data_IF_228138335008
#
_entry.id   IF_228138335008
#
_cell.length_a   1.000
_cell.length_b   1.000
_cell.length_c   1.000
_cell.angle_alpha   90.00
_cell.angle_beta   90.00
_cell.angle_gamma   90.00
#
_symmetry.space_group_name_H-M   'P 1'
#
loop_
_entity.id
_entity.type
_entity.pdbx_description
1 polymer ?
#
# COMPACT_ATOMS: atom_id res chain seq x y z
N UNK A 1 15.44 -0.84 -17.03
CA UNK A 1 14.37 -0.92 -15.05
C UNK A 1 13.03 -1.38 -16.00
N UNK A 2 12.17 -2.11 -15.51
CA UNK A 2 10.58 -2.69 -16.11
C UNK A 2 9.84 -2.09 -15.60
N UNK A 3 9.32 -0.96 -15.54
CA UNK A 3 7.90 -0.45 -14.83
C UNK A 3 6.87 -1.63 -15.31
N UNK A 4 5.80 -2.18 -14.50
CA UNK A 4 4.90 -2.80 -14.16
C UNK A 4 3.66 -2.11 -13.55
N UNK A 5 2.86 -2.19 -14.52
CA UNK A 5 0.76 -1.46 -14.24
C UNK A 5 0.64 -2.31 -12.34
N UNK A 6 0.44 -1.38 -11.55
CA UNK A 6 0.28 -2.22 -10.51
C UNK A 6 -0.93 -2.96 -10.31
N UNK A 7 -1.78 -3.45 -11.29
CA UNK A 7 -2.94 -3.68 -11.78
C UNK A 7 -2.60 -5.45 -11.44
N UNK A 8 -1.35 -5.59 -12.17
CA UNK A 8 -1.31 -7.20 -12.17
C UNK A 8 -0.75 -7.20 -10.90
N UNK A 9 0.04 -7.04 -10.32
CA UNK A 9 0.55 -7.22 -8.64
C UNK A 9 -0.31 -7.42 -7.38
N UNK A 10 -0.86 -5.84 -7.68
CA UNK A 10 -2.43 -6.33 -6.71
C UNK A 10 -3.10 -7.53 -6.53
N UNK A 11 -3.43 -7.53 -7.84
CA UNK A 11 -4.45 -9.26 -8.15
C UNK A 11 -3.71 -10.43 -7.75
N UNK A 12 -2.77 -10.90 -7.70
CA UNK A 12 -1.98 -12.04 -7.10
C UNK A 12 -1.96 -11.96 -5.63
N UNK A 13 -2.09 -10.63 -5.19
CA UNK A 13 -2.17 -9.95 -3.28
C UNK A 13 -3.02 -10.93 -2.71
N UNK A 14 -4.41 -10.13 -3.41
CA UNK A 14 -5.06 -10.63 -2.70
C UNK A 14 -5.72 -9.71 -2.49
N UNK A 15 -5.99 -8.63 -2.96
CA UNK A 15 -5.93 -7.27 -2.14
C UNK A 15 -7.25 -7.02 -2.49
N UNK A 16 -8.19 -6.68 -1.79
CA UNK A 16 -9.62 -6.30 -2.34
C UNK A 16 -10.10 -5.07 -1.30
N UNK A 17 -10.69 -3.98 -2.23
CA UNK A 17 -11.27 -2.41 -1.58
C UNK A 17 -12.28 -3.03 -1.56
N UNK A 18 -13.30 -2.78 -0.20
CA UNK A 18 -14.64 -2.39 -0.11
C UNK A 18 -15.11 -0.90 -0.47
N UNK A 19 -15.82 -1.17 -1.48
CA UNK A 19 -16.12 0.23 -1.69
C UNK A 19 -17.63 -0.39 -2.61
N UNK A 20 -18.64 1.17 -2.22
CA UNK A 20 -19.96 1.04 -2.77
C UNK A 20 -20.22 1.34 -4.20
N UNK A 21 -21.16 0.53 -4.84
CA UNK A 21 -21.64 0.81 -5.94
C UNK A 21 -21.66 1.93 -6.62
N UNK A 22 -21.68 3.19 -6.00
CA UNK A 22 -21.78 4.56 -6.64
C UNK A 22 -20.17 5.57 -6.16
N UNK A 23 -19.24 4.44 -5.42
CA UNK A 23 -18.25 4.90 -5.31
C UNK A 23 -17.02 4.58 -6.60
N UNK A 24 -15.81 5.43 -6.33
CA UNK A 24 -15.08 4.73 -7.36
C UNK A 24 -12.97 5.40 -7.06
N UNK A 25 -12.39 4.65 -7.28
CA UNK A 25 -11.04 5.17 -6.38
C UNK A 25 -10.73 6.17 -7.43
N UNK A 26 -10.45 6.70 -6.88
CA UNK A 26 -9.56 8.32 -7.83
C UNK A 26 -8.57 8.28 -7.62
N UNK A 27 -7.48 8.12 -6.85
CA UNK A 27 -5.89 7.97 -6.40
C UNK A 27 -6.04 7.26 -5.07
N UNK A 28 -4.21 6.35 -5.76
CA UNK A 28 -3.80 5.11 -4.94
C UNK A 28 -2.60 5.85 -4.02
N UNK A 29 -2.40 5.57 -2.64
CA UNK A 29 -0.35 4.48 -2.38
C UNK A 29 -0.71 3.48 -2.08
N UNK A 30 0.44 2.91 -2.41
CA UNK A 30 0.77 1.40 -1.65
C UNK A 30 2.54 1.78 -1.66
N UNK A 31 2.37 1.06 0.00
CA UNK A 31 3.46 0.80 0.96
C UNK A 31 3.35 -1.17 0.54
N UNK A 32 4.38 -1.27 0.05
CA UNK A 32 5.14 -2.73 0.33
C UNK A 32 6.11 -3.27 0.83
N UNK A 33 6.36 -4.46 1.63
CA UNK A 33 7.42 -4.41 2.17
C UNK A 33 7.90 -5.78 1.25
N UNK A 34 8.68 -5.86 0.53
CA UNK A 34 10.12 -6.88 -0.27
C UNK A 34 11.00 -7.08 0.83
N UNK A 35 11.32 -8.48 0.00
CA UNK A 35 12.36 -8.86 0.47
C UNK A 35 12.90 -9.85 -1.30
N UNK A 36 14.01 -9.48 -0.92
CA UNK A 36 15.10 -10.02 -1.84
C UNK A 36 15.61 -11.69 -1.39
N UNK A 37 15.19 -12.65 -2.91
CA UNK A 37 15.86 -13.75 -2.56
C UNK A 37 17.04 -14.51 -3.06
N UNK A 38 17.75 -12.77 -3.64
CA UNK A 38 19.16 -13.21 -4.27
C UNK A 38 20.22 -13.63 -3.66
N UNK A 39 21.16 -14.98 -3.94
CA UNK A 39 22.41 -14.93 -3.46
C UNK A 39 22.44 -14.84 -2.15
N UNK A 40 21.55 -15.71 -1.40
CA UNK A 40 21.27 -15.43 0.02
C UNK A 40 20.95 -14.74 0.91
N UNK A 41 20.98 -13.12 0.36
CA UNK A 41 20.69 -11.94 0.52
C UNK A 41 19.12 -11.83 1.19
N UNK A 42 18.72 -12.13 2.39
CA UNK A 42 17.76 -12.23 2.65
C UNK A 42 17.08 -10.53 3.31
N UNK A 43 18.09 -9.60 2.36
CA UNK A 43 17.73 -8.15 2.49
C UNK A 43 16.05 -8.00 2.59
N UNK A 44 15.50 -6.75 3.39
CA UNK A 44 13.91 -6.50 3.10
C UNK A 44 13.93 -4.84 2.93
N UNK A 45 13.01 -4.66 2.21
CA UNK A 45 13.29 -3.25 2.04
C UNK A 45 11.60 -2.96 2.21
N UNK A 46 11.16 -1.19 2.33
CA UNK A 46 9.72 -1.22 1.85
C UNK A 46 9.89 -0.01 0.70
N UNK A 47 9.25 -0.82 -0.18
CA UNK A 47 8.77 0.42 -1.67
C UNK A 47 7.24 1.29 -1.83
N UNK A 48 7.50 2.35 -2.41
CA UNK A 48 6.27 2.95 -2.07
C UNK A 48 6.02 3.34 -3.70
N UNK A 49 4.84 3.27 -4.00
CA UNK A 49 4.25 3.20 -5.71
C UNK A 49 2.86 4.09 -5.41
N UNK A 50 2.59 4.80 -6.38
CA UNK A 50 1.25 5.57 -6.18
C UNK A 50 0.60 5.62 -7.79
N UNK A 51 -0.69 5.97 -7.88
CA UNK A 51 -1.29 5.79 -9.05
C UNK A 51 -0.97 6.84 -9.55
N UNK A 52 -1.20 7.14 -11.04
CA UNK A 52 -0.64 7.92 -12.25
C UNK A 52 -1.79 9.39 -12.04
N UNK A 53 -0.77 10.67 -12.39
CA UNK A 53 -1.75 11.49 -11.75
C UNK A 53 -1.58 12.51 -10.00
N UNK A 54 -1.18 11.57 -9.02
CA UNK A 54 -1.03 11.92 -7.60
C UNK A 54 -0.30 13.21 -7.46
N UNK A 55 -0.25 14.29 -7.25
CA UNK A 55 0.37 15.08 -6.79
C UNK A 55 0.71 14.75 -5.13
N UNK A 56 2.09 15.43 -4.88
CA UNK A 56 2.69 15.30 -3.53
C UNK A 56 1.99 16.03 -2.46
N UNK A 57 0.91 16.88 -2.68
CA UNK A 57 -0.08 17.07 -1.24
C UNK A 57 -0.92 15.54 -0.86
N UNK A 58 -1.76 15.34 -2.12
CA UNK A 58 -2.66 14.21 -1.90
C UNK A 58 -1.96 12.86 -1.50
N UNK A 59 -0.47 12.53 -2.74
CA UNK A 59 0.26 11.49 -1.66
C UNK A 59 0.33 11.77 -0.43
N UNK A 60 0.49 13.02 0.20
CA UNK A 60 1.32 13.26 1.57
C UNK A 60 0.12 12.96 2.83
N UNK A 61 -1.20 13.47 2.12
CA UNK A 61 -2.26 13.02 2.85
C UNK A 61 -3.02 11.79 3.03
N UNK A 62 -2.51 11.01 1.82
CA UNK A 62 -3.31 9.58 1.69
C UNK A 62 -2.21 8.45 2.66
N UNK A 63 -0.80 9.13 2.64
CA UNK A 63 -0.23 8.59 4.08
C UNK A 63 -0.32 8.94 5.12
N UNK A 64 -0.89 9.99 5.51
CA UNK A 64 -0.83 10.64 6.77
C UNK A 64 -2.47 9.83 7.40
N UNK A 65 -2.90 10.03 6.55
CA UNK A 65 -4.83 8.94 7.17
C UNK A 65 -4.43 7.51 7.16
N UNK A 66 -3.87 7.08 5.95
CA UNK A 66 -3.47 5.37 6.11
C UNK A 66 -2.78 5.49 7.51
N UNK A 67 -1.56 6.22 8.07
CA UNK A 67 -0.82 5.57 9.32
C UNK A 67 -1.98 5.73 10.70
N UNK A 68 -3.06 7.14 10.25
CA UNK A 68 -4.09 7.00 11.39
C UNK A 68 -5.02 5.74 11.39
N UNK A 69 -5.77 5.22 9.98
CA UNK A 69 -6.48 4.37 10.27
C UNK A 69 -5.86 2.87 10.82
N UNK A 70 -4.83 2.48 10.74
CA UNK A 70 -3.81 1.53 11.11
C UNK A 70 -3.62 1.50 12.63
N UNK A 71 -3.70 3.11 13.27
CA UNK A 71 -3.24 2.98 14.77
C UNK A 71 -4.63 3.16 15.30
N UNK A 72 -5.55 3.19 14.77
CA UNK A 72 -6.89 3.26 15.15
C UNK A 72 -7.63 1.69 15.35
N UNK A 73 -7.30 0.97 14.04
CA UNK A 73 -7.53 -0.14 13.73
C UNK A 73 -6.95 -1.52 14.52
N UNK A 74 -5.93 -0.78 15.60
CA UNK A 74 -5.30 -2.16 16.13
C UNK A 74 -6.02 -2.34 17.44
N UNK A 75 -6.55 -3.69 17.58
CA UNK A 75 -6.90 -3.80 19.11
C UNK A 75 -6.45 -3.50 20.25
N UNK A 76 -6.81 -2.89 21.11
CA UNK A 76 -5.52 -2.88 22.56
C UNK A 76 -5.01 -4.34 22.73
N UNK A 77 -4.12 -4.91 22.56
CA UNK A 77 -3.29 -6.37 23.31
C UNK A 77 -3.97 -6.28 24.44
N UNK A 78 -4.54 -7.10 24.41
CA UNK A 78 -4.60 -7.26 25.92
C UNK A 78 -3.36 -8.11 26.44
N UNK A 79 -2.66 -7.01 27.53
CA UNK A 79 -1.64 -7.55 28.29
C UNK A 79 -1.66 -8.36 29.02
N UNK A 80 -1.28 -9.70 29.19
CA UNK A 80 -1.26 -10.25 29.53
C UNK A 80 -0.18 -10.14 30.96
#
# INVERSE_FOLDING_TARGET
MTERKAGEVLDPLGVTLDVDDDQQVVEAVVLAKVVSFADDDRSTAVVMASSAGLDWVAQLGLVAVGQQIVNVDRPERDED
#
